data_IF_413518667795
#
_entry.id   IF_413518667795
#
_cell.length_a   1.000
_cell.length_b   1.000
_cell.length_c   1.000
_cell.angle_alpha   90.00
_cell.angle_beta   90.00
_cell.angle_gamma   90.00
#
_symmetry.space_group_name_H-M   'P 1'
#
loop_
_entity.id
_entity.type
_entity.pdbx_description
1 polymer ?
#
# COMPACT_ATOMS: atom_id res chain seq x y z
N UNK A 1 5.89 -14.13 50.65
CA UNK A 1 5.83 -13.62 49.48
C UNK A 1 4.56 -12.79 48.90
N UNK A 2 4.14 -11.76 48.28
CA UNK A 2 2.70 -11.33 47.96
C UNK A 2 3.03 -12.00 46.85
N UNK A 3 1.66 -12.79 46.63
CA UNK A 3 1.20 -13.31 45.02
C UNK A 3 1.40 -11.92 43.81
N UNK A 4 1.92 -11.80 42.68
CA UNK A 4 1.75 -11.16 41.69
C UNK A 4 0.15 -10.77 41.24
N UNK A 5 -0.36 -11.82 41.13
CA UNK A 5 -2.44 -11.44 41.39
C UNK A 5 -2.80 -10.94 42.60
N UNK A 6 -2.00 -10.49 43.83
CA UNK A 6 -2.21 -9.84 44.53
C UNK A 6 -2.73 -7.81 44.55
N UNK A 7 -1.69 -7.39 43.13
CA UNK A 7 -1.53 -6.45 43.15
C UNK A 7 -2.85 -5.71 42.36
N UNK A 8 -2.98 -4.63 42.34
CA UNK A 8 -4.65 -3.86 41.33
C UNK A 8 -4.15 -4.25 40.14
N UNK A 9 -4.86 -4.28 39.49
CA UNK A 9 -5.10 -4.58 37.63
C UNK A 9 -4.04 -3.54 37.11
N UNK A 10 -3.99 -2.67 37.29
CA UNK A 10 -3.03 -1.30 36.59
C UNK A 10 -1.76 -1.44 36.89
N UNK A 11 -1.47 -2.31 38.26
CA UNK A 11 0.33 -2.36 38.28
C UNK A 11 0.30 -3.45 37.59
N UNK A 12 -0.82 -4.38 37.05
CA UNK A 12 -0.60 -5.43 36.49
C UNK A 12 -0.61 -5.35 35.08
N UNK A 13 -1.10 -4.52 34.61
CA UNK A 13 -1.09 -3.75 33.17
C UNK A 13 -0.05 -3.40 32.99
N UNK A 14 0.66 -2.41 34.14
CA UNK A 14 1.62 -1.49 34.08
C UNK A 14 3.22 -2.54 33.59
N UNK A 15 3.00 -4.02 34.47
CA UNK A 15 4.44 -5.16 34.32
C UNK A 15 3.83 -5.43 32.34
N UNK A 16 2.08 -6.01 32.45
CA UNK A 16 2.19 -6.63 30.86
C UNK A 16 3.00 -4.95 30.10
N UNK A 17 2.72 -4.05 30.20
CA UNK A 17 3.24 -3.26 29.17
C UNK A 17 4.80 -3.00 29.07
N UNK A 18 5.67 -3.11 29.91
CA UNK A 18 6.86 -3.35 30.31
C UNK A 18 7.50 -4.61 29.64
N UNK A 19 7.19 -5.91 29.15
CA UNK A 19 7.38 -6.98 28.49
C UNK A 19 8.01 -6.56 27.40
N UNK A 20 9.04 -7.30 26.51
CA UNK A 20 10.05 -6.72 26.02
C UNK A 20 9.26 -7.01 24.24
N UNK A 21 8.39 -7.87 24.41
CA UNK A 21 7.59 -8.23 23.11
C UNK A 21 6.26 -8.71 23.41
N UNK A 22 5.20 -8.30 22.42
CA UNK A 22 3.74 -8.97 22.44
C UNK A 22 4.00 -10.58 22.98
N UNK A 23 4.68 -11.40 22.46
CA UNK A 23 4.67 -12.66 23.18
C UNK A 23 4.89 -12.68 24.18
N UNK A 24 5.97 -12.40 25.17
CA UNK A 24 6.04 -12.17 26.31
C UNK A 24 4.85 -11.70 27.29
N UNK A 25 4.52 -10.59 26.86
CA UNK A 25 2.98 -10.11 27.82
C UNK A 25 2.07 -10.94 27.16
N UNK A 26 1.57 -11.72 26.45
CA UNK A 26 0.82 -12.91 26.18
C UNK A 26 1.17 -13.80 27.13
N UNK A 27 2.32 -14.57 26.90
CA UNK A 27 2.65 -15.70 28.16
C UNK A 27 2.27 -15.33 29.25
N UNK A 28 3.11 -13.92 30.29
CA UNK A 28 2.30 -13.76 31.42
C UNK A 28 1.13 -13.51 31.57
N UNK A 29 0.00 -12.60 30.33
CA UNK A 29 -1.19 -12.70 30.81
C UNK A 29 -1.82 -14.37 30.59
N UNK A 30 -1.54 -15.23 29.86
CA UNK A 30 -1.88 -16.67 30.37
C UNK A 30 -1.58 -17.14 31.45
N UNK A 31 -0.39 -17.08 32.00
CA UNK A 31 -0.25 -17.74 33.86
C UNK A 31 -1.35 -17.75 34.56
N UNK A 32 -2.50 -17.17 34.44
CA UNK A 32 -3.42 -17.54 34.88
C UNK A 32 -4.77 -16.91 34.76
N UNK A 33 -5.93 -17.08 35.27
CA UNK A 33 -7.21 -16.23 34.75
C UNK A 33 -7.51 -15.18 35.27
N UNK A 34 -6.68 -14.30 35.97
CA UNK A 34 -7.19 -13.10 36.47
C UNK A 34 -6.04 -12.09 36.01
N UNK A 35 -4.29 -12.46 35.39
CA UNK A 35 -3.87 -11.96 34.61
C UNK A 35 -4.49 -11.78 33.14
N UNK A 36 -5.61 -12.73 33.00
CA UNK A 36 -6.03 -13.03 31.30
C UNK A 36 -6.91 -11.88 31.44
N UNK A 37 -7.72 -11.92 32.66
CA UNK A 37 -8.86 -10.62 32.53
C UNK A 37 -8.23 -9.34 32.56
N UNK A 38 -7.01 -8.98 33.14
CA UNK A 38 -6.57 -7.73 33.10
C UNK A 38 -6.14 -7.29 31.21
N UNK A 39 -5.76 -8.42 30.72
CA UNK A 39 -4.93 -8.57 29.77
C UNK A 39 -6.75 -8.09 28.65
N UNK A 40 -7.75 -8.61 28.55
CA UNK A 40 -8.95 -8.28 27.90
C UNK A 40 -9.55 -7.04 28.57
N UNK A 41 -9.68 -6.61 29.46
CA UNK A 41 -9.94 -5.58 30.25
C UNK A 41 -9.40 -3.91 29.70
N UNK A 42 -7.76 -4.51 29.93
CA UNK A 42 -6.63 -3.14 29.59
C UNK A 42 -5.57 -3.66 28.51
N UNK A 43 -6.26 -4.52 28.03
CA UNK A 43 -4.85 -5.20 26.74
C UNK A 43 -4.98 -3.25 25.75
N UNK A 44 -5.63 -2.52 25.83
CA UNK A 44 -5.45 -1.24 24.84
C UNK A 44 -4.21 -0.60 25.33
N UNK A 45 -4.50 -0.51 26.94
CA UNK A 45 -3.05 0.59 26.97
C UNK A 45 -2.08 0.06 27.06
N UNK A 46 -1.70 -1.23 26.87
CA UNK A 46 -0.14 -1.39 27.06
C UNK A 46 0.17 -2.55 25.50
N UNK A 47 -0.98 -2.87 24.64
CA UNK A 47 -0.94 -2.87 23.14
C UNK A 47 0.04 -1.52 22.75
N UNK A 48 -0.60 -0.45 22.77
CA UNK A 48 0.08 0.50 22.17
C UNK A 48 1.39 0.77 22.15
N UNK A 49 2.02 0.57 23.88
CA UNK A 49 3.31 0.75 24.72
C UNK A 49 4.29 -0.10 24.07
N UNK A 50 4.26 -1.39 24.12
CA UNK A 50 4.77 -2.72 23.40
C UNK A 50 4.93 -2.35 21.61
N UNK A 51 3.66 -2.19 20.72
CA UNK A 51 3.56 -1.65 19.61
C UNK A 51 4.77 -0.58 19.36
N UNK A 52 4.38 0.95 20.31
CA UNK A 52 5.37 1.89 19.31
C UNK A 52 6.79 1.10 19.65
N UNK A 53 6.81 0.66 20.54
CA UNK A 53 8.47 0.26 21.13
C UNK A 53 9.01 -1.00 20.60
N UNK A 54 8.21 -1.88 19.60
CA UNK A 54 8.69 -2.90 18.67
C UNK A 54 8.70 -3.21 17.46
N UNK A 55 7.81 -2.24 17.23
CA UNK A 55 7.02 -2.23 15.62
C UNK A 55 7.52 -0.83 14.85
N UNK A 56 8.07 -1.06 13.79
CA UNK A 56 8.52 0.34 13.18
C UNK A 56 7.47 0.39 12.80
N UNK A 57 7.16 1.84 12.88
CA UNK A 57 6.15 3.24 12.27
C UNK A 57 4.48 2.68 12.42
N UNK A 58 4.31 2.29 14.04
CA UNK A 58 3.54 1.61 14.39
C UNK A 58 2.10 2.77 14.24
N UNK A 59 2.02 3.49 14.42
CA UNK A 59 0.98 4.46 14.16
C UNK A 59 0.26 4.16 13.03
N UNK A 60 1.21 4.18 11.80
CA UNK A 60 0.45 4.35 10.50
C UNK A 60 -0.05 2.28 10.04
N UNK A 61 0.65 1.62 10.98
CA UNK A 61 0.30 0.35 10.90
C UNK A 61 -1.13 -0.21 11.09
N UNK A 62 -1.48 1.04 12.25
CA UNK A 62 -2.66 0.62 12.92
C UNK A 62 -3.73 1.27 12.69
N UNK A 63 -3.23 2.93 11.38
CA UNK A 63 -4.57 3.06 10.33
C UNK A 63 -4.14 2.55 9.42
N UNK A 64 -3.53 1.76 8.74
CA UNK A 64 -3.74 0.74 7.75
C UNK A 64 -4.44 -0.62 8.39
N UNK A 65 -4.28 -1.07 9.56
CA UNK A 65 -5.27 -1.69 9.88
C UNK A 65 -6.52 -1.60 9.84
N UNK A 66 -6.95 -0.77 10.26
CA UNK A 66 -8.72 0.09 10.36
C UNK A 66 -9.06 0.42 9.18
N UNK A 67 -8.16 1.09 8.53
CA UNK A 67 -8.61 1.38 6.85
C UNK A 67 -9.33 0.13 6.03
N UNK A 68 -8.30 -0.66 6.28
CA UNK A 68 -8.56 -2.08 5.73
C UNK A 68 -9.73 -2.78 6.29
N UNK A 69 -10.42 -2.45 7.70
CA UNK A 69 -10.94 -3.31 8.14
C UNK A 69 -12.64 -2.86 8.08
N UNK A 70 -12.35 -1.14 7.55
CA UNK A 70 -13.25 -0.62 7.12
C UNK A 70 -14.08 -1.12 5.70
N UNK A 71 -13.19 -1.57 5.24
CA UNK A 71 -13.38 -2.05 3.88
C UNK A 71 -14.07 -3.28 3.62
N UNK A 72 -13.04 -4.08 4.67
CA UNK A 72 -13.55 -5.48 4.86
C UNK A 72 -15.18 -5.45 5.54
N UNK A 73 -15.05 -4.95 6.50
CA UNK A 73 -16.85 -4.97 6.89
C UNK A 73 -17.55 -4.38 5.61
N UNK A 74 -17.30 -3.20 5.18
CA UNK A 74 -18.42 -3.20 4.09
C UNK A 74 -18.46 -4.22 2.81
N UNK A 75 -17.37 -4.57 2.49
CA UNK A 75 -17.31 -5.62 1.82
C UNK A 75 -17.80 -6.91 2.01
N UNK A 76 -17.51 -7.21 3.26
CA UNK A 76 -18.71 -8.73 3.77
C UNK A 76 -20.48 -8.38 3.99
N UNK A 77 -20.43 -6.81 4.25
CA UNK A 77 -21.89 -6.72 3.86
C UNK A 77 -22.45 -5.95 2.73
N UNK A 78 -22.37 -6.33 1.89
CA UNK A 78 -22.25 -6.26 0.41
C UNK A 78 -22.37 -4.80 0.04
N UNK A 79 -21.50 -3.80 1.16
CA UNK A 79 -21.89 -2.37 0.54
C UNK A 79 -20.65 -1.56 0.26
N UNK A 80 -20.53 -0.26 -0.61
CA UNK A 80 -19.62 0.18 -0.54
C UNK A 80 -19.23 1.20 0.59
N UNK A 81 -17.93 0.79 1.29
CA UNK A 81 -17.37 1.56 2.04
C UNK A 81 -17.90 3.43 2.33
N UNK A 82 -17.86 4.04 3.39
CA UNK A 82 -18.23 5.55 3.25
C UNK A 82 -17.16 6.02 2.59
N UNK A 83 -16.68 7.47 1.87
CA UNK A 83 -16.19 8.09 1.98
C UNK A 83 -15.41 8.45 3.10
N UNK A 84 -13.72 8.12 2.84
CA UNK A 84 -12.73 8.50 3.88
C UNK A 84 -12.70 10.05 3.74
N UNK A 85 -12.54 10.61 4.73
CA UNK A 85 -12.35 12.38 4.77
C UNK A 85 -10.91 12.07 5.49
N UNK A 86 -10.39 13.35 5.41
CA UNK A 86 -8.74 13.55 6.47
C UNK A 86 -9.31 13.40 7.66
N UNK A 87 -10.05 13.73 8.21
CA UNK A 87 -10.87 13.81 9.90
C UNK A 87 -11.14 11.99 10.17
N UNK A 88 -11.92 11.72 9.05
CA UNK A 88 -11.73 10.08 9.33
C UNK A 88 -10.58 9.62 9.51
N UNK A 89 -9.50 9.71 8.67
CA UNK A 89 -7.89 9.24 9.01
C UNK A 89 -7.92 9.49 10.27
N UNK A 90 -7.69 10.78 10.91
CA UNK A 90 -6.85 11.31 12.23
C UNK A 90 -7.65 10.52 13.33
N UNK A 91 -9.15 10.09 13.01
CA UNK A 91 -9.56 9.07 14.00
C UNK A 91 -9.46 7.67 14.08
N UNK A 92 -8.18 7.22 13.25
CA UNK A 92 -8.08 5.77 13.21
C UNK A 92 -6.86 5.75 13.91
N UNK A 93 -6.25 7.01 13.91
CA UNK A 93 -4.85 7.12 14.74
C UNK A 93 -4.92 6.25 16.25
N UNK A 94 -3.92 6.06 16.71
CA UNK A 94 -4.17 5.46 18.26
C UNK A 94 -4.11 6.65 19.33
N UNK A 95 -3.94 7.42 19.18
CA UNK A 95 -3.80 8.89 19.49
C UNK A 95 -5.26 9.05 20.18
N UNK A 96 -6.18 8.78 18.98
CA UNK A 96 -8.04 8.88 18.93
C UNK A 96 -8.18 7.84 19.93
N UNK A 97 -8.10 6.53 19.05
CA UNK A 97 -8.62 5.27 19.72
C UNK A 97 -7.26 4.23 20.33
N UNK A 98 -7.64 4.17 21.60
CA UNK A 98 -6.50 2.83 21.71
C UNK A 98 -6.56 1.52 20.99
N UNK A 99 -5.29 0.93 20.81
CA UNK A 99 -5.39 -0.76 19.78
C UNK A 99 -6.00 -1.47 20.91
N UNK A 100 -7.55 -2.07 20.19
CA UNK A 100 -8.27 -2.88 20.86
C UNK A 100 -7.79 -4.51 20.50
N UNK A 101 -7.62 -5.15 21.56
CA UNK A 101 -6.96 -6.59 21.15
C UNK A 101 -7.12 -6.88 20.33
N UNK A 102 -8.72 -7.13 19.65
CA UNK A 102 -8.86 -7.72 18.88
C UNK A 102 -8.15 -7.10 17.36
N UNK A 103 -7.71 -6.07 17.35
CA UNK A 103 -6.87 -5.70 16.30
C UNK A 103 -5.36 -6.20 16.31
N UNK A 104 -5.05 -6.37 17.56
CA UNK A 104 -3.70 -7.19 17.71
C UNK A 104 -2.95 -8.10 16.20
N UNK A 105 -3.92 -9.05 16.29
CA UNK A 105 -3.82 -10.09 14.96
C UNK A 105 -3.49 -9.70 13.66
N UNK A 106 -4.59 -8.66 13.62
CA UNK A 106 -4.13 -7.96 12.60
C UNK A 106 -2.74 -7.11 12.28
N UNK A 107 -2.33 -6.73 13.38
CA UNK A 107 -1.53 -5.94 13.49
C UNK A 107 0.17 -6.69 13.05
N UNK A 108 -0.06 -7.78 13.98
CA UNK A 108 1.16 -8.75 13.69
C UNK A 108 1.46 -9.59 12.41
N UNK A 109 0.50 -9.57 11.74
CA UNK A 109 -0.04 -9.84 10.46
C UNK A 109 0.82 -8.98 9.41
N UNK A 110 0.31 -7.55 9.62
CA UNK A 110 0.99 -6.46 9.00
C UNK A 110 2.33 -6.48 8.79
N UNK A 111 2.69 -6.47 10.33
CA UNK A 111 4.26 -6.39 11.08
C UNK A 111 4.93 -7.62 10.15
N UNK A 112 4.33 -8.38 10.10
CA UNK A 112 5.04 -9.88 9.53
C UNK A 112 5.26 -9.13 7.89
N UNK A 113 3.98 -9.10 7.45
CA UNK A 113 4.38 -9.34 5.53
C UNK A 113 5.07 -7.61 5.59
N UNK A 114 5.51 -6.46 6.31
CA UNK A 114 6.16 -5.66 6.07
C UNK A 114 7.55 -6.28 6.42
N UNK A 115 7.93 -7.01 7.31
CA UNK A 115 8.88 -7.90 7.64
C UNK A 115 9.62 -8.85 6.55
N UNK A 116 8.42 -9.54 5.60
CA UNK A 116 8.90 -10.24 4.42
C UNK A 116 9.22 -9.24 3.52
N UNK A 117 8.66 -8.32 3.24
CA UNK A 117 8.96 -7.27 1.65
C UNK A 117 10.44 -6.59 2.45
N UNK A 118 10.52 -6.41 3.44
CA UNK A 118 12.06 -5.31 3.88
C UNK A 118 12.63 -6.81 4.13
N UNK A 119 12.43 -7.92 4.17
CA UNK A 119 13.81 -9.24 4.04
C UNK A 119 14.10 -9.06 2.32
N UNK A 120 12.88 -9.68 1.52
CA UNK A 120 12.95 -9.35 -0.07
C UNK A 120 13.74 -8.56 -0.71
N UNK A 121 14.00 -7.14 0.21
CA UNK A 121 14.27 -6.14 -0.64
C UNK A 121 15.69 -6.11 -0.14
N UNK A 122 16.38 -6.79 1.17
CA UNK A 122 17.53 -6.80 1.22
C UNK A 122 18.45 -8.02 0.79
N UNK A 123 17.41 -9.42 0.42
CA UNK A 123 18.41 -10.95 0.28
C UNK A 123 17.85 -11.28 -0.66
N UNK A 124 17.12 -11.17 -1.66
CA UNK A 124 16.72 -11.01 -2.87
C UNK A 124 17.12 -10.47 -3.85
N UNK A 125 18.57 -10.54 -4.10
CA UNK A 125 19.66 -9.99 -4.99
C UNK A 125 18.76 -10.27 -5.92
N UNK A 126 19.11 -9.43 -7.43
CA UNK A 126 18.81 -9.76 -8.84
C UNK A 126 19.31 -8.77 -9.65
N UNK A 127 18.94 -7.68 -9.30
CA UNK A 127 19.25 -5.79 -9.75
C UNK A 127 20.33 -5.41 -9.14
N UNK A 128 21.37 -4.98 -9.51
CA UNK A 128 22.15 -3.48 -8.99
C UNK A 128 21.06 -2.69 -8.93
N UNK A 129 19.93 -2.02 -8.62
CA UNK A 129 18.97 -1.62 -8.56
C UNK A 129 18.63 -1.09 -7.11
N UNK A 130 19.16 -1.92 -6.23
CA UNK A 130 19.07 -1.74 -4.40
C UNK A 130 20.05 -0.82 -4.26
N UNK A 131 18.98 0.13 -4.29
CA UNK A 131 19.31 0.97 -3.31
C UNK A 131 18.31 2.67 -2.72
N UNK A 132 17.00 2.41 -3.51
CA UNK A 132 16.34 3.86 -3.25
C UNK A 132 15.58 4.02 -2.35
N UNK A 133 15.22 3.10 -1.76
CA UNK A 133 14.66 3.51 -0.12
C UNK A 133 15.85 4.06 0.68
N UNK A 134 17.18 4.06 0.48
CA UNK A 134 18.00 4.70 1.56
C UNK A 134 19.19 4.45 0.29
N UNK A 135 19.44 5.93 -0.27
CA UNK A 135 20.95 6.00 -1.35
C UNK A 135 21.64 5.90 -0.27
N UNK A 136 21.98 6.45 1.38
CA UNK A 136 22.73 6.23 2.40
C UNK A 136 23.10 4.73 2.48
N UNK A 137 22.37 4.02 2.28
CA UNK A 137 22.51 2.29 2.84
C UNK A 137 23.70 1.66 1.82
N UNK A 138 23.35 1.98 0.32
CA UNK A 138 24.47 1.97 -0.74
C UNK A 138 26.01 2.19 0.07
N UNK A 139 26.35 3.44 0.60
CA UNK A 139 27.20 4.10 1.15
C UNK A 139 27.67 3.59 2.59
N UNK A 140 27.02 3.24 3.01
CA UNK A 140 26.96 2.56 4.32
C UNK A 140 27.57 1.37 4.75
N UNK A 141 26.82 0.14 3.42
CA UNK A 141 27.69 -1.11 3.65
C UNK A 141 29.42 -1.56 2.87
N UNK A 142 29.69 -0.30 2.56
CA UNK A 142 31.08 0.45 2.44
C UNK A 142 31.93 1.13 2.75
N UNK A 143 31.88 2.50 3.77
CA UNK A 143 32.41 3.71 4.46
C UNK A 143 32.36 3.54 5.65
N UNK A 144 31.21 2.44 6.16
CA UNK A 144 31.32 3.15 7.70
C UNK A 144 32.28 1.93 8.69
N UNK A 145 32.90 1.86 9.34
CA UNK A 145 33.63 0.71 10.21
C UNK A 145 32.64 1.15 12.06
N UNK A 146 32.25 2.26 11.44
CA UNK A 146 31.57 2.04 13.22
C UNK A 146 29.97 1.41 13.23
N UNK A 147 29.98 0.33 13.90
CA UNK A 147 28.34 -0.51 14.03
C UNK A 147 27.48 -0.12 14.67
N UNK A 148 27.56 1.51 15.82
CA UNK A 148 26.84 2.04 16.23
C UNK A 148 26.17 3.08 15.37
N UNK A 149 26.70 3.61 14.40
CA UNK A 149 26.32 4.76 13.27
C UNK A 149 25.62 4.00 12.28
N UNK A 150 26.35 2.67 11.80
CA UNK A 150 25.33 1.64 11.14
C UNK A 150 23.73 1.37 11.57
N UNK A 151 23.90 1.04 13.10
CA UNK A 151 22.77 0.55 13.89
C UNK A 151 21.51 1.19 13.72
N UNK A 152 21.70 2.67 14.11
CA UNK A 152 20.98 3.52 13.85
C UNK A 152 20.27 4.10 12.85
N UNK A 153 21.20 4.08 11.89
CA UNK A 153 20.83 4.27 10.77
C UNK A 153 20.15 3.02 9.94
N UNK A 154 20.26 1.97 9.73
CA UNK A 154 19.31 1.03 10.05
C UNK A 154 18.49 1.28 10.97
N UNK A 155 17.92 1.22 12.05
CA UNK A 155 16.60 1.46 12.34
C UNK A 155 15.99 2.80 11.61
N UNK A 156 16.63 3.60 11.43
CA UNK A 156 15.78 4.49 10.66
C UNK A 156 15.71 4.34 9.61
N UNK A 157 16.28 3.94 8.67
CA UNK A 157 15.74 2.98 7.28
C UNK A 157 14.46 2.17 7.57
N UNK A 158 14.52 1.15 8.29
CA UNK A 158 13.48 0.40 8.49
C UNK A 158 12.01 0.89 8.81
N UNK A 159 11.92 2.03 10.13
CA UNK A 159 10.78 3.26 10.63
C UNK A 159 10.33 3.70 8.85
N UNK A 160 10.82 4.29 7.77
CA UNK A 160 10.67 5.14 7.06
C UNK A 160 10.22 3.85 6.10
N UNK A 161 11.42 2.50 5.84
CA UNK A 161 10.59 1.46 4.65
C UNK A 161 8.89 1.04 5.43
N UNK A 162 8.63 0.69 6.46
CA UNK A 162 7.59 0.41 7.05
C UNK A 162 6.66 1.73 6.69
N UNK A 163 7.16 2.82 7.43
CA UNK A 163 5.86 3.95 7.17
C UNK A 163 5.40 4.11 5.96
N UNK A 164 6.45 4.19 4.41
CA UNK A 164 5.92 4.47 3.32
C UNK A 164 5.15 2.64 2.96
N UNK A 165 5.41 1.72 3.09
CA UNK A 165 4.67 0.67 3.34
C UNK A 165 3.53 0.72 3.68
N UNK A 166 3.14 0.82 5.02
CA UNK A 166 1.73 1.11 5.72
C UNK A 166 1.07 2.21 5.13
N UNK A 167 1.49 3.30 4.64
CA UNK A 167 0.98 4.57 3.96
C UNK A 167 0.22 4.29 2.85
N UNK A 168 1.06 2.99 1.83
CA UNK A 168 0.66 2.33 0.72
C UNK A 168 -0.74 1.58 0.65
N UNK A 169 -0.60 0.78 1.73
CA UNK A 169 -1.65 0.18 1.99
C UNK A 169 -2.87 0.86 2.63
N UNK A 170 -2.86 1.91 3.36
CA UNK A 170 -3.93 2.83 3.56
C UNK A 170 -4.61 3.37 2.30
N UNK A 171 -3.86 3.99 1.69
CA UNK A 171 -3.73 4.19 0.16
C UNK A 171 -4.79 3.57 -0.68
N UNK A 172 -3.90 2.11 -0.51
CA UNK A 172 -4.82 0.79 -1.05
C UNK A 172 -6.51 1.09 -0.75
N UNK A 173 -6.46 0.95 0.45
CA UNK A 173 -8.01 1.02 1.44
C UNK A 173 -8.71 2.05 1.00
N UNK A 174 -8.23 2.75 1.46
CA UNK A 174 -8.94 4.62 0.85
C UNK A 174 -9.18 5.08 -0.50
N UNK A 175 -8.52 4.18 -1.44
CA UNK A 175 -8.89 4.45 -2.81
C UNK A 175 -9.82 3.38 -3.30
N UNK A 176 -10.19 2.58 -2.18
CA UNK A 176 -10.84 1.41 -2.85
C UNK A 176 -12.25 1.37 -3.17
N UNK A 177 -13.26 2.49 -2.64
CA UNK A 177 -14.57 2.80 -3.24
C UNK A 177 -14.55 3.88 -4.35
N UNK A 178 -13.47 4.53 -4.57
CA UNK A 178 -13.61 5.04 -6.57
C UNK A 178 -12.84 4.25 -7.40
N UNK A 179 -12.00 3.22 -7.07
CA UNK A 179 -11.66 2.50 -8.21
C UNK A 179 -12.93 1.35 -8.18
N UNK A 180 -13.36 0.72 -7.53
CA UNK A 180 -14.59 -0.51 -7.23
C UNK A 180 -15.84 0.37 -7.64
N UNK A 181 -15.93 1.39 -7.45
CA UNK A 181 -17.54 2.16 -7.76
C UNK A 181 -18.07 1.43 -9.06
N UNK A 182 -17.21 1.86 -10.44
CA UNK A 182 -17.63 1.51 -11.33
C UNK A 182 -18.33 0.30 -11.63
N UNK A 183 -17.42 -1.19 -11.00
CA UNK A 183 -18.24 -2.16 -11.17
C UNK A 183 -19.02 -2.68 -10.48
N UNK A 184 -18.79 -1.92 -9.57
CA UNK A 184 -20.34 -2.51 -8.43
C UNK A 184 -21.57 -1.52 -9.30
N UNK A 185 -21.46 -0.66 -9.38
CA UNK A 185 -22.42 0.44 -10.42
C UNK A 185 -23.04 -0.45 -11.49
N UNK A 186 -21.83 -0.89 -12.33
CA UNK A 186 -22.30 -1.98 -13.77
C UNK A 186 -23.40 -3.02 -13.20
N UNK A 187 -23.30 -3.79 -11.88
CA UNK A 187 -23.79 -4.65 -11.55
C UNK A 187 -25.42 -4.28 -11.85
N UNK A 188 -25.68 -3.44 -11.68
CA UNK A 188 -27.08 -3.08 -11.69
C UNK A 188 -27.91 -2.83 -13.25
N UNK A 189 -29.04 -2.51 -13.27
CA UNK A 189 -29.32 -2.45 -14.73
C UNK A 189 -29.42 -1.55 -15.03
N UNK A 190 -29.67 -1.66 -16.63
CA UNK A 190 -29.31 -0.38 -17.73
C UNK A 190 -28.68 -0.82 -18.89
N UNK A 191 -28.81 -0.20 -20.13
CA UNK A 191 -28.29 -1.09 -21.33
C UNK A 191 -26.74 -1.10 -21.33
N UNK A 192 -26.18 0.08 -21.02
CA UNK A 192 -24.77 0.42 -21.02
C UNK A 192 -24.23 -0.28 -20.00
N UNK A 193 -24.96 -0.59 -18.50
CA UNK A 193 -23.90 -0.96 -17.27
C UNK A 193 -23.89 -2.60 -17.65
N UNK A 194 -24.91 -3.32 -17.75
CA UNK A 194 -24.98 -4.43 -18.44
C UNK A 194 -24.12 -4.93 -19.46
N UNK A 195 -23.96 -3.97 -20.74
CA UNK A 195 -23.19 -4.28 -21.67
C UNK A 195 -21.51 -3.95 -21.36
N UNK A 196 -20.91 -3.09 -20.37
CA UNK A 196 -19.79 -2.83 -19.53
C UNK A 196 -19.68 -4.40 -18.47
N UNK A 197 -20.24 -4.93 -17.78
CA UNK A 197 -20.11 -6.21 -17.22
C UNK A 197 -20.01 -7.45 -17.84
N UNK A 198 -21.14 -7.66 -19.30
CA UNK A 198 -20.45 -8.20 -19.86
C UNK A 198 -19.45 -8.61 -20.79
N UNK A 199 -19.16 -7.69 -21.36
CA UNK A 199 -18.22 -7.37 -21.85
C UNK A 199 -16.43 -7.36 -21.10
N UNK A 200 -16.19 -6.94 -19.91
CA UNK A 200 -15.49 -7.12 -18.84
C UNK A 200 -15.29 -8.98 -18.41
N UNK A 201 -16.78 -9.61 -18.12
CA UNK A 201 -16.65 -10.82 -18.04
C UNK A 201 -16.15 -11.61 -19.52
N UNK A 202 -15.97 -11.26 -20.15
CA UNK A 202 -15.69 -11.74 -21.84
C UNK A 202 -14.52 -11.67 -22.00
N UNK A 203 -13.77 -10.44 -21.72
CA UNK A 203 -12.21 -10.25 -21.42
C UNK A 203 -11.80 -11.50 -20.55
N UNK A 204 -12.40 -11.28 -19.71
CA UNK A 204 -11.73 -11.94 -18.01
C UNK A 204 -11.65 -13.96 -18.66
N UNK A 205 -12.95 -13.97 -19.35
CA UNK A 205 -12.90 -15.52 -19.78
C UNK A 205 -12.33 -15.94 -20.92
N UNK A 206 -11.19 -15.08 -21.78
CA UNK A 206 -10.16 -15.35 -22.36
C UNK A 206 -8.92 -14.87 -22.47
N UNK A 207 -8.90 -14.91 -21.52
CA UNK A 207 -7.71 -14.14 -20.86
C UNK A 207 -6.82 -13.56 -21.93
N UNK A 208 -7.31 -12.76 -22.63
CA UNK A 208 -6.48 -11.98 -24.20
C UNK A 208 -6.36 -10.25 -23.87
N UNK A 209 -5.45 -10.40 -23.31
CA UNK A 209 -5.31 -8.82 -22.68
C UNK A 209 -4.44 -8.19 -23.37
N UNK A 210 -4.17 -8.95 -24.96
CA UNK A 210 -2.60 -8.40 -25.51
C UNK A 210 -3.20 -8.07 -26.94
N UNK A 211 -4.40 -8.23 -27.25
CA UNK A 211 -4.92 -7.67 -28.63
C UNK A 211 -5.91 -6.42 -28.73
N UNK A 212 -6.15 -5.36 -28.71
CA UNK A 212 -7.14 -4.33 -29.31
C UNK A 212 -8.56 -4.50 -29.36
N UNK A 213 -8.91 -5.32 -28.10
CA UNK A 213 -10.73 -5.86 -27.58
C UNK A 213 -10.77 -4.70 -27.10
N UNK A 214 -11.23 -3.18 -27.58
CA UNK A 214 -11.54 -2.10 -26.53
C UNK A 214 -13.36 -2.74 -26.51
N UNK A 215 -13.69 -2.05 -25.02
CA UNK A 215 -14.65 -1.67 -24.74
C UNK A 215 -15.55 -1.07 -26.09
N UNK A 216 -16.75 -1.49 -25.85
CA UNK A 216 -18.04 -0.84 -26.67
C UNK A 216 -17.34 1.20 -26.10
N UNK A 217 -18.40 1.94 -27.42
CA UNK A 217 -17.94 3.50 -26.85
C UNK A 217 -18.93 3.47 -26.12
N UNK A 218 -19.98 3.01 -25.78
CA UNK A 218 -20.92 2.95 -24.58
C UNK A 218 -20.42 2.29 -23.38
N UNK A 219 -19.65 1.26 -23.21
CA UNK A 219 -19.44 0.60 -22.21
C UNK A 219 -18.07 1.74 -21.72
N UNK A 220 -17.42 2.28 -22.70
CA UNK A 220 -16.11 3.64 -23.02
C UNK A 220 -16.80 5.32 -22.49
N UNK A 221 -18.24 5.47 -22.28
CA UNK A 221 -18.73 6.41 -22.25
C UNK A 221 -19.37 6.36 -20.95
N UNK A 222 -19.28 5.18 -19.83
CA UNK A 222 -19.79 5.02 -18.56
C UNK A 222 -19.01 4.84 -17.93
N UNK A 223 -17.67 4.37 -18.19
CA UNK A 223 -16.20 4.51 -17.46
C UNK A 223 -15.69 6.01 -17.52
N UNK A 224 -16.21 6.92 -18.30
CA UNK A 224 -15.48 8.05 -18.48
C UNK A 224 -16.37 8.98 -17.41
N UNK A 225 -17.39 8.11 -16.83
CA UNK A 225 -18.02 9.30 -15.89
C UNK A 225 -17.35 8.98 -14.30
N UNK A 226 -16.74 8.26 -14.08
CA UNK A 226 -15.83 7.94 -12.76
C UNK A 226 -14.29 8.91 -12.79
N UNK A 227 -14.16 9.44 -12.30
CA UNK A 227 -12.88 10.38 -12.46
C UNK A 227 -11.23 9.63 -12.18
N UNK A 228 -11.38 8.49 -11.99
CA UNK A 228 -10.06 7.74 -11.71
C UNK A 228 -10.01 6.87 -13.02
N UNK A 229 -10.77 7.01 -13.83
CA UNK A 229 -11.02 6.43 -15.23
C UNK A 229 -10.93 7.12 -16.42
N UNK A 230 -11.07 8.38 -16.16
CA UNK A 230 -10.85 9.59 -17.04
C UNK A 230 -9.68 10.29 -17.12
N UNK A 231 -8.59 10.06 -16.81
CA UNK A 231 -7.15 10.30 -16.70
C UNK A 231 -6.87 11.79 -17.23
N UNK A 232 -6.92 11.59 -18.63
CA UNK A 232 -6.63 12.83 -19.45
C UNK A 232 -7.64 14.54 -19.47
N UNK A 233 -8.82 13.85 -18.63
CA UNK A 233 -9.86 14.69 -18.46
C UNK A 233 -10.15 15.19 -17.07
N UNK A 234 -9.60 14.81 -16.62
CA UNK A 234 -9.61 14.89 -14.60
C UNK A 234 -9.48 16.19 -14.18
N UNK A 235 -10.57 16.81 -14.41
CA UNK A 235 -10.19 18.64 -13.58
C UNK A 235 -9.75 18.39 -12.21
N UNK A 236 -9.08 19.70 -12.21
CA UNK A 236 -8.79 19.60 -10.69
C UNK A 236 -9.27 19.82 -9.11
N UNK A 237 -10.71 20.04 -9.43
CA UNK A 237 -12.04 19.79 -8.73
C UNK A 237 -12.39 18.24 -8.60
N UNK A 238 -12.03 17.59 -9.96
CA UNK A 238 -12.31 15.94 -9.37
C UNK A 238 -11.12 15.24 -8.73
N UNK A 239 -9.87 16.20 -8.82
CA UNK A 239 -8.74 14.97 -8.34
C UNK A 239 -8.83 15.85 -6.94
N UNK A 240 -9.14 17.21 -6.55
CA UNK A 240 -9.35 17.51 -5.50
C UNK A 240 -10.45 16.93 -4.63
N UNK A 241 -11.70 16.18 -4.86
CA UNK A 241 -12.80 15.50 -4.51
C UNK A 241 -11.95 13.81 -4.35
N UNK A 242 -11.32 13.46 -5.18
CA UNK A 242 -10.93 12.17 -5.08
C UNK A 242 -9.72 11.96 -4.36
N UNK A 243 -8.65 13.11 -4.28
CA UNK A 243 -7.35 12.47 -4.03
C UNK A 243 -7.35 13.32 -2.65
N UNK A 244 -7.71 14.46 -1.99
CA UNK A 244 -7.65 15.60 -1.72
C UNK A 244 -7.28 15.29 -0.57
N UNK A 245 -7.96 14.82 0.28
CA UNK A 245 -7.88 14.55 1.91
C UNK A 245 -6.87 13.37 1.96
N UNK A 246 -6.87 12.45 1.13
CA UNK A 246 -5.69 11.57 1.18
C UNK A 246 -3.81 11.89 1.30
N UNK A 247 -4.09 13.06 0.03
CA UNK A 247 -3.15 13.93 -0.35
C UNK A 247 -2.29 14.82 0.36
N UNK A 248 -3.75 15.56 1.74
CA UNK A 248 -3.59 16.40 2.84
C UNK A 248 -2.54 15.45 4.01
N UNK A 249 -3.76 14.38 4.28
CA UNK A 249 -2.63 13.27 5.43
C UNK A 249 -1.43 12.97 4.97
N UNK A 250 -1.60 12.73 3.56
CA UNK A 250 0.05 11.87 3.49
C UNK A 250 0.98 13.19 3.96
N UNK A 251 0.75 14.15 3.12
CA UNK A 251 1.79 15.57 3.30
C UNK A 251 1.50 16.77 4.87
N UNK A 252 0.76 16.49 5.22
CA UNK A 252 0.40 17.07 6.85
C UNK A 252 1.52 16.03 7.38
N UNK A 253 1.28 14.77 7.32
CA UNK A 253 2.52 14.29 8.25
C UNK A 253 3.92 14.23 7.25
N UNK A 254 4.00 14.55 6.64
CA UNK A 254 5.47 14.59 6.23
C UNK A 254 5.78 16.21 6.93
N UNK A 255 5.03 17.48 6.57
CA UNK A 255 5.31 18.44 7.06
C UNK A 255 5.48 19.18 8.20
N UNK A 256 4.72 18.19 9.32
CA UNK A 256 4.80 17.83 10.62
C UNK A 256 6.62 18.05 11.37
N UNK A 257 7.51 17.65 10.42
CA UNK A 257 8.88 17.70 10.77
C UNK A 257 8.97 18.98 10.82
N UNK A 258 9.31 19.98 11.56
CA UNK A 258 9.10 21.18 11.56
C UNK A 258 10.99 22.01 11.08
N UNK A 259 11.40 21.24 10.10
CA UNK A 259 12.95 21.49 9.64
C UNK A 259 12.68 22.31 8.23
N UNK A 260 13.26 23.51 8.05
CA UNK A 260 12.80 23.65 6.86
C UNK A 260 14.17 23.01 5.96
N UNK A 261 15.16 21.96 6.48
CA UNK A 261 16.14 20.98 6.07
C UNK A 261 15.56 19.69 5.30
N UNK A 262 13.67 19.80 5.43
CA UNK A 262 12.90 18.80 5.26
C UNK A 262 12.02 18.49 4.01
N UNK A 263 12.07 19.85 3.58
CA UNK A 263 11.57 20.40 1.81
C UNK A 263 12.32 19.49 1.22
N UNK A 264 13.50 18.24 1.47
CA UNK A 264 13.63 17.30 0.31
C UNK A 264 12.69 15.71 0.91
N UNK A 265 12.54 15.74 2.24
CA UNK A 265 11.88 14.16 2.61
C UNK A 265 10.42 14.10 1.86
N UNK A 266 9.92 15.18 1.50
CA UNK A 266 8.70 14.54 0.40
C UNK A 266 9.03 14.29 -0.62
N UNK A 267 9.96 14.71 -1.56
CA UNK A 267 10.32 14.15 -3.33
C UNK A 267 10.69 12.98 -2.54
N UNK A 268 11.49 12.70 -1.51
CA UNK A 268 12.04 11.41 -0.91
C UNK A 268 10.89 10.74 -0.70
N UNK A 269 9.63 10.69 0.15
CA UNK A 269 8.77 9.68 0.66
C UNK A 269 7.68 9.64 -0.59
N UNK A 270 7.10 10.62 -1.82
CA UNK A 270 6.70 10.33 -2.71
C UNK A 270 7.55 8.96 -3.64
N UNK A 271 8.42 9.56 -3.83
CA UNK A 271 9.50 8.40 -4.39
C UNK A 271 9.20 7.35 -4.29
N UNK A 272 9.41 6.92 -2.49
CA UNK A 272 9.57 6.09 -1.82
C UNK A 272 8.10 5.26 -1.95
N UNK A 273 7.14 5.90 -1.68
CA UNK A 273 5.94 5.64 -1.92
C UNK A 273 5.40 5.22 -3.52
N UNK A 274 5.99 5.49 -4.73
CA UNK A 274 6.02 4.99 -5.88
C UNK A 274 6.70 3.78 -6.14
N UNK A 275 8.06 3.65 -5.72
CA UNK A 275 8.59 2.66 -5.76
C UNK A 275 8.74 1.46 -4.80
N UNK A 276 7.93 1.28 -3.69
CA UNK A 276 6.88 0.37 -2.55
C UNK A 276 6.05 -0.04 -3.90
N UNK A 277 5.43 0.80 -4.44
CA UNK A 277 3.92 0.26 -5.53
C UNK A 277 4.35 -0.86 -6.41
N UNK A 278 5.90 -0.42 -7.10
CA UNK A 278 6.47 -0.94 -7.84
C UNK A 278 7.17 -2.47 -7.22
N UNK A 279 7.81 -2.12 -6.74
CA UNK A 279 8.70 -3.08 -5.80
C UNK A 279 7.77 -4.28 -5.37
N UNK A 280 6.90 -4.32 -4.69
CA UNK A 280 6.12 -5.02 -4.01
C UNK A 280 5.03 -5.90 -5.05
N UNK A 281 4.88 -5.53 -6.37
CA UNK A 281 4.65 -5.86 -7.32
C UNK A 281 4.81 -6.98 -7.67
N UNK A 282 6.16 -7.31 -8.10
CA UNK A 282 7.28 -8.41 -8.56
C UNK A 282 6.73 -9.57 -7.06
N UNK A 283 6.95 -9.28 -5.97
CA UNK A 283 7.06 -10.16 -4.84
C UNK A 283 5.33 -10.63 -4.54
N UNK A 284 4.22 -10.24 -5.09
CA UNK A 284 3.27 -10.71 -5.15
C UNK A 284 2.65 -11.75 -6.15
N UNK A 285 2.45 -12.40 -5.64
CA UNK A 285 1.58 -13.90 -7.22
C UNK A 285 0.45 -14.20 -6.86
N UNK A 286 -0.32 -14.63 -7.41
CA UNK A 286 -1.88 -14.81 -7.73
C UNK A 286 -2.07 -16.50 -7.89
N UNK A 287 -2.97 -16.87 -6.41
CA UNK A 287 -3.07 -18.43 -6.58
C UNK A 287 -2.64 -18.97 -7.56
N UNK A 288 -2.87 -18.75 -8.68
CA UNK A 288 -2.59 -19.74 -9.95
C UNK A 288 -0.88 -19.45 -9.87
N UNK A 289 -0.18 -19.00 -9.40
CA UNK A 289 1.07 -18.61 -9.34
C UNK A 289 1.80 -17.83 -10.29
N UNK A 290 0.99 -16.77 -10.92
CA UNK A 290 1.36 -16.28 -12.45
C UNK A 290 1.32 -14.69 -11.42
N UNK A 291 2.25 -13.81 -11.81
CA UNK A 291 3.14 -12.74 -11.25
C UNK A 291 1.84 -11.66 -11.72
N UNK A 292 1.47 -10.81 -10.66
CA UNK A 292 -0.03 -9.72 -10.71
C UNK A 292 0.76 -8.47 -12.07
N UNK A 293 1.94 -8.66 -12.37
CA UNK A 293 1.96 -7.27 -13.03
C UNK A 293 2.50 -7.67 -14.74
N UNK A 294 2.52 -9.19 -14.73
CA UNK A 294 3.22 -9.67 -15.72
C UNK A 294 4.65 -9.62 -16.16
N UNK A 295 5.31 -9.29 -14.64
CA UNK A 295 6.99 -9.50 -14.89
C UNK A 295 7.15 -11.06 -14.77
N UNK A 296 7.94 -11.57 -15.56
CA UNK A 296 8.12 -13.37 -14.87
C UNK A 296 8.53 -13.36 -13.95
N UNK A 297 8.89 -14.39 -12.79
CA UNK A 297 9.31 -14.69 -11.88
C UNK A 297 10.97 -14.34 -12.36
N UNK A 298 11.44 -14.06 -11.36
CA UNK A 298 13.04 -14.24 -12.02
C UNK A 298 13.52 -15.42 -11.56
N UNK A 299 12.87 -16.61 -11.07
CA UNK A 299 13.26 -17.94 -10.41
C UNK A 299 12.10 -18.82 -10.74
N UNK A 300 12.45 -19.97 -11.32
CA UNK A 300 11.41 -21.17 -10.90
C UNK A 300 11.63 -21.79 -9.57
N UNK A 301 10.42 -21.17 -9.02
CA UNK A 301 10.00 -21.45 -7.48
C UNK A 301 8.54 -22.86 -8.31
N UNK A 302 8.93 -24.04 -7.62
CA UNK A 302 7.71 -24.59 -8.39
C UNK A 302 6.49 -24.73 -6.76
N UNK A 303 5.50 -24.22 -7.07
CA UNK A 303 4.40 -24.11 -5.94
C UNK A 303 3.97 -25.26 -5.46
N UNK A 304 5.05 -26.24 -5.31
CA UNK A 304 3.92 -27.71 -4.84
C UNK A 304 5.00 -27.68 -3.27
N UNK A 305 3.74 -27.97 -1.72
CA UNK A 305 3.62 -27.98 -0.80
C UNK A 305 4.40 -26.79 -0.19
N UNK A 306 3.36 -25.67 -0.08
CA UNK A 306 3.54 -24.52 1.13
C UNK A 306 3.68 -24.87 2.30
N UNK A 307 4.34 -24.44 3.31
CA UNK A 307 4.66 -24.82 4.43
C UNK A 307 3.50 -24.18 5.11
N UNK A 308 3.12 -24.20 6.69
CA UNK A 308 1.92 -23.67 6.83
C UNK A 308 2.37 -21.75 7.24
N UNK A 309 1.11 -21.01 6.53
CA UNK A 309 1.23 -19.79 6.54
C UNK A 309 0.76 -18.71 7.17
N UNK A 310 1.01 -17.99 7.25
CA UNK A 310 0.80 -16.61 8.01
C UNK A 310 -0.48 -16.18 7.14
N UNK A 311 -1.22 -15.16 6.97
CA UNK A 311 -2.20 -15.12 6.34
C UNK A 311 -2.63 -13.54 6.88
N UNK A 312 -2.60 -12.11 6.26
CA UNK A 312 -3.22 -10.93 6.36
C UNK A 312 -4.01 -10.42 5.42
N UNK A 313 -5.26 -10.32 5.74
CA UNK A 313 -6.12 -9.36 4.45
C UNK A 313 -5.57 -7.26 4.57
N UNK A 314 -5.54 -7.51 3.35
CA UNK A 314 -5.06 -6.40 3.08
C UNK A 314 -5.70 -5.84 1.59
N UNK A 315 -5.88 -4.30 1.02
CA UNK A 315 -5.54 -3.60 0.11
C UNK A 315 -4.56 -3.20 -0.64
N UNK A 316 -4.11 -3.97 -1.76
CA UNK A 316 -3.03 -3.56 -2.11
C UNK A 316 -3.19 -2.15 -2.99
N UNK A 317 -2.40 -1.07 -2.75
CA UNK A 317 -2.68 0.07 -3.60
C UNK A 317 -2.09 -0.16 -5.05
N UNK A 318 -2.99 0.26 -6.14
CA UNK A 318 -3.56 -0.22 -7.38
C UNK A 318 -3.64 -1.13 -8.05
N UNK A 319 -3.65 -2.27 -7.11
CA UNK A 319 -4.91 -3.69 -7.33
C UNK A 319 -5.91 -2.96 -6.86
N UNK A 320 -6.40 -2.19 -5.58
CA UNK A 320 -7.54 -2.23 -5.37
C UNK A 320 -8.47 -2.94 -5.24
N UNK A 321 -8.22 -4.23 -4.82
CA UNK A 321 -8.81 -5.64 -4.30
C UNK A 321 -8.74 -5.72 -3.14
N UNK A 322 -9.70 -6.52 -2.40
CA UNK A 322 -9.87 -6.93 -0.98
C UNK A 322 -9.32 -8.51 -1.16
N UNK A 323 -7.97 -8.43 -0.29
CA UNK A 323 -6.92 -9.46 -0.96
C UNK A 323 -6.61 -9.99 0.37
N UNK A 324 -6.28 -11.62 0.67
CA UNK A 324 -5.26 -12.02 1.56
C UNK A 324 -3.88 -12.35 1.09
N UNK A 325 -3.20 -12.29 1.47
CA UNK A 325 -1.65 -12.43 1.05
C UNK A 325 -1.20 -13.67 2.09
N UNK A 326 -0.77 -14.56 1.59
CA UNK A 326 -0.22 -15.72 2.52
C UNK A 326 0.97 -15.67 2.16
N UNK A 327 1.88 -15.71 3.79
CA UNK A 327 3.51 -15.10 3.77
C UNK A 327 3.60 -16.84 4.56
N UNK A 328 5.03 -16.45 4.40
CA UNK A 328 6.04 -18.17 4.81
C UNK A 328 5.93 -17.44 6.61
N UNK A 329 5.71 -18.77 7.41
CA UNK A 329 6.23 -18.39 8.67
C UNK A 329 7.45 -17.92 9.29
N UNK A 330 8.32 -18.12 8.69
CA UNK A 330 9.86 -17.77 8.50
C UNK A 330 9.92 -16.78 7.79
N UNK A 331 10.47 -15.56 8.34
CA UNK A 331 10.06 -14.14 7.25
C UNK A 331 11.82 -14.54 6.42
N UNK A 332 12.98 -15.53 6.90
CA UNK A 332 14.12 -16.29 6.00
C UNK A 332 13.86 -16.83 5.06
N UNK A 333 12.39 -17.73 4.94
CA UNK A 333 11.86 -18.65 3.99
C UNK A 333 11.29 -17.77 2.73
N UNK A 334 11.78 -16.84 2.66
CA UNK A 334 11.57 -16.07 1.62
C UNK A 334 11.97 -15.88 0.82
N UNK A 335 13.33 -16.62 0.47
CA UNK A 335 14.05 -17.02 -0.17
C UNK A 335 13.80 -18.10 -1.55
N UNK A 336 12.57 -19.29 -0.39
CA UNK A 336 12.63 -20.40 -1.58
C UNK A 336 11.30 -20.05 -1.67
N UNK A 337 9.64 -19.51 -0.82
CA UNK A 337 8.24 -19.53 -0.62
C UNK A 337 8.63 -18.02 -1.57
N UNK A 338 6.98 -17.58 -2.09
CA UNK A 338 6.40 -16.59 -2.47
C UNK A 338 5.28 -16.27 -1.64
N UNK A 339 4.99 -14.82 -1.27
CA UNK A 339 4.10 -14.20 -0.92
C UNK A 339 2.62 -14.46 -2.21
N UNK A 340 1.59 -14.90 -1.85
CA UNK A 340 0.51 -15.35 -2.74
C UNK A 340 -0.62 -14.68 -2.02
N UNK A 341 -0.89 -13.22 -3.03
CA UNK A 341 -1.62 -12.92 -3.11
C UNK A 341 -3.26 -13.67 -3.49
N UNK A 342 -4.14 -13.85 -2.50
CA UNK A 342 -5.69 -14.10 -3.47
C UNK A 342 -6.77 -13.77 -3.10
N UNK A 343 -7.52 -13.00 -3.88
CA UNK A 343 -8.28 -12.45 -3.73
C UNK A 343 -9.66 -12.83 -2.91
N UNK A 344 -9.97 -11.97 -1.88
CA UNK A 344 -10.90 -12.59 -1.02
C UNK A 344 -12.43 -12.81 -1.52
N UNK A 345 -12.94 -13.85 -1.58
CA UNK A 345 -14.78 -14.04 -1.85
C UNK A 345 -15.44 -13.81 -0.77
N UNK A 346 -16.41 -12.78 -1.20
CA UNK A 346 -17.58 -12.72 -0.77
C UNK A 346 -18.42 -14.13 -0.61
N UNK A 347 -18.56 -14.16 1.12
CA UNK A 347 -19.70 -15.25 1.18
C UNK A 347 -21.11 -15.21 0.43
N UNK A 348 -21.77 -16.23 0.21
CA UNK A 348 -23.16 -15.45 -0.43
C UNK A 348 -23.61 -15.69 0.95
N UNK A 349 -24.03 -14.19 0.71
CA UNK A 349 -25.46 -14.48 2.09
C UNK A 349 -26.78 -14.95 1.59
N UNK A 350 -27.47 -15.75 2.77
CA UNK A 350 -28.57 -16.34 1.75
C UNK A 350 -29.12 -15.32 2.43
N UNK A 351 -29.30 -14.19 3.37
CA UNK A 351 -30.16 -12.99 3.54
C UNK A 351 -30.10 -11.83 2.24
N UNK A 352 -29.27 -12.06 1.25
CA UNK A 352 -29.00 -10.83 0.02
C UNK A 352 -30.18 -11.18 -0.34
N UNK A 353 -31.36 -11.46 -0.24
CA UNK A 353 -32.36 -10.84 -1.27
C UNK A 353 -32.96 -10.01 -1.24
N UNK A 354 -31.74 -9.42 -2.34
CA UNK A 354 -31.66 -7.74 -2.84
C UNK A 354 -30.45 -7.30 -2.94
N UNK A 355 -29.17 -8.28 -2.08
CA UNK A 355 -27.80 -7.34 -2.51
C UNK A 355 -27.03 -8.39 -3.66
N UNK A 356 -27.09 -7.34 -4.78
CA UNK A 356 -25.85 -8.09 -5.63
C UNK A 356 -24.89 -8.37 -4.86
N UNK A 357 -24.09 -9.65 -5.19
CA UNK A 357 -23.18 -10.01 -5.02
C UNK A 357 -22.14 -8.59 -5.72
N UNK A 358 -20.62 -8.45 -5.31
CA UNK A 358 -20.16 -7.92 -5.48
C UNK A 358 -19.48 -8.11 -6.91
N UNK A 359 -19.63 -7.29 -7.99
CA UNK A 359 -19.74 -8.30 -9.38
C UNK A 359 -18.28 -7.29 -9.64
N UNK A 360 -17.48 -7.17 -8.69
CA UNK A 360 -15.70 -6.61 -8.73
C UNK A 360 -15.14 -8.11 -8.75
N UNK A 361 -15.50 -9.25 -7.82
CA UNK A 361 -15.14 -10.73 -7.85
C UNK A 361 -14.11 -10.97 -9.08
N UNK A 362 -13.11 -11.23 -9.69
CA UNK A 362 -12.24 -12.29 -10.05
C UNK A 362 -11.30 -10.79 -10.86
N UNK A 363 -12.07 -9.73 -11.07
CA UNK A 363 -11.19 -8.06 -12.11
C UNK A 363 -9.69 -8.22 -11.51
N UNK A 364 -9.04 -8.33 -11.96
CA UNK A 364 -8.00 -7.63 -12.15
C UNK A 364 -7.74 -5.98 -12.83
N UNK A 365 -8.47 -5.24 -12.01
CA UNK A 365 -9.07 -3.87 -12.32
C UNK A 365 -7.83 -3.01 -13.17
N UNK A 366 -6.64 -3.40 -12.48
CA UNK A 366 -5.46 -2.66 -12.88
C UNK A 366 -5.33 -3.27 -14.87
N UNK A 367 -4.98 -4.49 -14.33
CA UNK A 367 -4.35 -5.30 -15.68
C UNK A 367 -5.61 -5.06 -16.64
N UNK A 368 -7.05 -5.22 -16.38
CA UNK A 368 -8.63 -4.90 -17.14
C UNK A 368 -8.49 -3.48 -17.93
N UNK A 369 -8.29 -2.58 -17.40
CA UNK A 369 -7.61 -1.65 -17.74
C UNK A 369 -6.81 -0.70 -17.76
N UNK A 370 -5.19 -1.90 -18.49
CA UNK A 370 -4.09 -1.02 -18.72
C UNK A 370 -4.17 -0.54 -20.20
N UNK A 371 -5.00 -1.81 -20.99
CA UNK A 371 -4.74 -1.25 -22.72
C UNK A 371 -5.63 -0.35 -22.67
N UNK A 372 -6.59 0.23 -21.81
CA UNK A 372 -7.47 1.64 -22.21
C UNK A 372 -6.25 2.96 -21.75
N UNK A 373 -5.39 2.90 -20.58
CA UNK A 373 -4.51 3.83 -20.41
C UNK A 373 -3.47 3.91 -21.33
N UNK A 374 -3.25 2.54 -21.89
CA UNK A 374 -1.87 2.97 -23.56
C UNK A 374 -2.96 3.58 -24.36
N UNK A 375 -4.08 3.78 -24.53
CA UNK A 375 -5.03 3.76 -26.10
C UNK A 375 -5.47 5.24 -25.75
N UNK A 376 -5.56 5.72 -24.98
CA UNK A 376 -5.85 7.33 -24.27
C UNK A 376 -5.18 8.34 -24.30
N UNK A 377 -3.40 7.98 -24.86
CA UNK A 377 -2.83 9.02 -25.22
C UNK A 377 -2.69 9.17 -27.13
N UNK A 378 -4.01 9.94 -27.53
CA UNK A 378 -4.11 10.04 -28.76
C UNK A 378 -3.50 9.73 -29.61
N UNK A 379 -3.49 9.34 -31.37
CA UNK A 379 -2.91 8.49 -32.19
C UNK A 379 -2.12 9.46 -32.84
N UNK A 380 -1.98 10.49 -32.24
CA UNK A 380 -0.99 11.71 -32.38
C UNK A 380 -0.30 12.36 -31.69
N UNK A 381 0.01 11.99 -30.14
CA UNK A 381 0.94 12.34 -29.61
C UNK A 381 1.99 10.93 -28.51
N UNK A 382 2.16 10.46 -29.29
CA UNK A 382 3.56 9.27 -29.20
C UNK A 382 4.60 9.48 -27.75
N UNK A 383 4.54 10.82 -27.24
CA UNK A 383 5.31 11.63 -26.61
C UNK A 383 5.29 11.67 -25.16
N UNK A 384 4.08 11.67 -24.81
CA UNK A 384 2.94 12.14 -23.81
C UNK A 384 1.86 11.37 -22.85
N UNK A 385 2.24 10.23 -22.86
CA UNK A 385 1.67 9.17 -21.86
C UNK A 385 1.67 8.87 -20.37
N UNK A 386 -0.01 9.14 -20.17
CA UNK A 386 -0.34 9.96 -18.63
C UNK A 386 0.31 8.82 -17.71
N UNK A 387 0.33 9.25 -16.21
CA UNK A 387 0.68 7.85 -15.30
C UNK A 387 -0.49 7.57 -15.33
N UNK A 388 -0.21 5.90 -14.97
CA UNK A 388 -1.07 4.88 -14.64
C UNK A 388 -1.58 5.34 -13.08
N UNK A 389 -3.13 5.09 -13.82
CA UNK A 389 -4.15 5.62 -12.57
C UNK A 389 -3.97 6.09 -11.26
N UNK A 390 -3.39 4.75 -10.25
CA UNK A 390 -2.82 4.61 -9.05
C UNK A 390 -1.54 5.89 -8.72
N UNK A 391 -0.80 5.88 -9.76
CA UNK A 391 0.36 7.25 -9.78
C UNK A 391 -0.71 8.57 -9.94
N UNK A 392 -1.41 8.70 -10.24
CA UNK A 392 -2.35 10.03 -10.13
C UNK A 392 -2.83 10.65 -8.42
N UNK A 393 -2.49 9.64 -8.23
CA UNK A 393 -2.48 10.75 -6.46
C UNK A 393 -0.96 11.23 -6.28
N UNK A 394 0.10 10.72 -6.94
CA UNK A 394 1.31 11.19 -6.80
C UNK A 394 1.44 12.32 -7.50
N UNK A 395 1.19 12.37 -8.43
CA UNK A 395 0.83 13.62 -9.56
C UNK A 395 -0.03 14.75 -8.99
N UNK A 396 -1.25 14.19 -9.00
CA UNK A 396 -1.90 15.26 -7.92
C UNK A 396 -1.01 15.78 -6.39
N UNK A 397 -0.43 15.39 -5.50
CA UNK A 397 0.09 15.51 -4.42
C UNK A 397 1.40 16.80 -4.91
N UNK A 398 2.18 16.05 -5.77
CA UNK A 398 3.55 17.00 -6.21
C UNK A 398 2.99 18.50 -6.80
N UNK A 399 2.01 18.17 -8.12
CA UNK A 399 1.23 19.99 -8.22
C UNK A 399 0.91 20.50 -7.27
N UNK A 400 -0.15 19.84 -6.37
CA UNK A 400 -0.65 20.69 -5.92
C UNK A 400 0.12 21.49 -4.49
N UNK A 401 0.56 20.91 -4.06
CA UNK A 401 1.96 20.95 -2.47
C UNK A 401 2.71 21.67 -2.53
N UNK A 402 3.80 20.83 -3.82
CA UNK A 402 4.75 21.20 -4.32
C UNK A 402 5.17 22.17 -5.66
N UNK A 403 4.25 22.45 -6.32
CA UNK A 403 4.78 23.28 -7.43
C UNK A 403 5.73 22.37 -8.63
N UNK A 404 5.41 20.41 -8.27
CA UNK A 404 6.21 19.37 -8.96
C UNK A 404 5.34 18.92 -10.18
N UNK A 405 6.26 18.35 -11.40
CA UNK A 405 5.40 18.10 -12.44
C UNK A 405 6.32 17.02 -12.44
N UNK A 406 5.79 15.81 -12.78
CA UNK A 406 6.72 14.75 -13.68
C UNK A 406 7.28 15.38 -14.71
N UNK A 407 8.29 14.77 -15.72
CA UNK A 407 9.13 14.63 -17.07
C UNK A 407 8.30 14.47 -18.13
N UNK A 408 8.02 15.52 -18.98
CA UNK A 408 7.66 14.77 -20.42
C UNK A 408 8.28 13.45 -20.46
N UNK A 409 7.21 11.93 -20.82
CA UNK A 409 8.16 11.08 -21.29
C UNK A 409 8.34 10.44 -19.75
N UNK A 410 8.23 10.63 -18.50
CA UNK A 410 8.53 9.98 -17.67
C UNK A 410 7.35 8.93 -17.25
N UNK A 411 7.01 8.39 -18.42
CA UNK A 411 5.70 7.13 -18.50
C UNK A 411 6.29 6.39 -19.28
N UNK A 412 6.95 6.92 -20.19
CA UNK A 412 7.17 6.26 -21.93
C UNK A 412 7.57 4.84 -21.57
N UNK A 413 6.74 3.83 -22.84
CA UNK A 413 6.96 2.76 -22.74
C UNK A 413 8.48 1.77 -23.30
N UNK A 414 8.97 2.96 -24.14
CA UNK A 414 9.96 2.92 -24.47
C UNK A 414 11.00 1.59 -23.96
N UNK A 415 11.28 2.04 -22.65
CA UNK A 415 12.13 0.76 -21.63
C UNK A 415 10.77 -0.78 -21.74
N UNK A 416 11.32 -1.57 -22.26
CA UNK A 416 10.16 -2.62 -22.02
C UNK A 416 10.62 -3.54 -20.47
N UNK A 417 11.52 -2.60 -19.96
CA UNK A 417 12.25 -3.41 -18.28
C UNK A 417 11.15 -2.07 -17.20
N UNK A 418 10.42 -2.41 -16.86
CA UNK A 418 9.76 -1.36 -15.72
C UNK A 418 9.70 -0.06 -16.06
N UNK A 419 8.85 0.45 -16.52
CA UNK A 419 8.52 1.75 -17.00
C UNK A 419 8.72 2.83 -16.07
N UNK A 420 9.06 2.46 -14.78
CA UNK A 420 9.65 3.36 -13.38
C UNK A 420 11.07 2.77 -13.54
N UNK A 421 11.62 2.12 -13.57
CA UNK A 421 13.28 1.60 -13.42
C UNK A 421 14.14 3.27 -13.69
N UNK A 422 13.35 3.67 -14.86
CA UNK A 422 13.95 4.73 -15.11
C UNK A 422 14.18 6.08 -14.20
N UNK A 423 13.02 5.64 -13.22
CA UNK A 423 12.80 7.08 -11.88
C UNK A 423 14.10 6.81 -11.06
N UNK A 424 15.13 5.32 -11.15
CA UNK A 424 16.06 5.24 -10.49
C UNK A 424 17.34 6.14 -11.22
N UNK A 425 17.52 6.48 -12.40
CA UNK A 425 18.31 7.00 -13.48
C UNK A 425 18.83 8.46 -13.77
N UNK A 426 17.42 8.89 -13.88
CA UNK A 426 17.17 10.28 -14.52
C UNK A 426 16.41 11.25 -13.95
N UNK A 427 16.13 12.45 -13.73
CA UNK A 427 16.13 13.74 -13.15
C UNK A 427 14.19 13.28 -13.26
N UNK A 428 13.66 13.38 -12.57
CA UNK A 428 12.43 12.69 -12.33
C UNK A 428 11.15 13.82 -12.76
N UNK A 429 11.75 14.94 -12.73
CA UNK A 429 11.03 16.22 -12.01
C UNK A 429 11.35 17.08 -13.72
N UNK A 430 10.62 17.55 -14.41
CA UNK A 430 10.62 18.76 -15.20
C UNK A 430 10.93 20.18 -14.99
N UNK A 431 10.28 20.60 -13.54
CA UNK A 431 10.02 22.04 -13.10
C UNK A 431 10.56 22.17 -12.00
N UNK A 432 11.09 22.84 -11.30
CA UNK A 432 10.51 23.62 -9.98
C UNK A 432 9.85 24.56 -10.58
N UNK A 433 8.66 25.07 -9.79
CA UNK A 433 8.13 26.26 -9.72
C UNK A 433 8.67 27.38 -9.41
N UNK A 434 9.46 27.29 -8.16
CA UNK A 434 9.55 27.81 -7.25
C UNK A 434 10.84 28.65 -7.31
N UNK A 435 12.20 27.83 -7.67
CA UNK A 435 13.30 27.73 -7.99
C UNK A 435 14.13 28.06 -9.52
N UNK A 436 12.74 27.71 -10.38
CA UNK A 436 13.29 27.65 -11.88
C UNK A 436 14.32 26.98 -12.53
N UNK A 437 14.94 26.07 -12.09
CA UNK A 437 15.47 24.92 -12.15
C UNK A 437 15.24 23.67 -12.44
N UNK A 438 15.55 22.42 -13.15
CA UNK A 438 15.95 21.09 -12.93
C UNK A 438 16.19 20.85 -12.51
N UNK A 439 15.28 20.39 -11.57
CA UNK A 439 16.21 19.28 -10.37
C UNK A 439 16.86 17.60 -10.18
N UNK A 440 17.80 17.56 -10.13
CA UNK A 440 18.00 15.90 -10.32
C UNK A 440 17.92 15.75 -9.05
N UNK A 441 17.53 14.53 -8.66
CA UNK A 441 16.79 13.77 -7.86
C UNK A 441 17.90 13.76 -6.81
N UNK A 442 19.15 13.30 -7.42
CA UNK A 442 20.67 13.35 -6.34
C UNK A 442 20.89 14.52 -6.30
N UNK A 443 20.34 15.96 -7.01
CA UNK A 443 20.59 17.69 -6.35
C UNK A 443 20.09 17.49 -5.55
N UNK A 444 18.47 17.13 -4.96
CA UNK A 444 17.58 17.12 -3.99
C UNK A 444 18.49 16.34 -2.76
N UNK A 445 18.76 15.52 -3.04
CA UNK A 445 19.53 14.66 -1.67
C UNK A 445 20.99 15.23 -1.68
N UNK A 446 21.68 15.76 -2.16
CA UNK A 446 22.95 16.37 -2.10
C UNK A 446 22.77 17.47 -1.11
N UNK A 447 21.99 18.52 -1.39
CA UNK A 447 21.84 19.93 -0.99
C UNK A 447 21.96 19.44 1.06
N UNK A 448 21.59 18.16 0.98
CA UNK A 448 21.86 18.19 2.52
C UNK A 448 23.27 17.42 3.23
N UNK A 449 24.28 17.33 2.11
CA UNK A 449 25.54 17.00 2.45
C UNK A 449 26.44 17.87 2.97
N UNK A 450 25.88 19.57 2.11
CA UNK A 450 27.00 20.21 2.49
C UNK A 450 26.94 21.68 3.37
N UNK A 451 25.26 21.39 4.33
CA UNK A 451 25.56 22.15 5.63
C UNK A 451 25.46 21.66 7.10
#
# INVERSE_FOLDING_TARGET
MAMFTSHPPEIIARVLGSCVSFDDAFALARSCQYTYAIWLDHGASFIDIIGTRTMPAYKYAVIAVRATNLVKEAFHAGQLPPDMTHDDIEELQPSYQKCRSSELGDLLAFRHLAACLEYAYFHIEEDGYSCLLCPEIRDITWCTKDESVFHQRFLDFREKFHRVLYKSLLAGAFLWKSHNEPFIKAAGNGDARERFSKELQSLQARQIWQRRLGLSDDSQAYIADFPVYDVHKMTTASQEKVFGHLARYLVEDIATVSDPACATEVPWEVMASIYAHEYQSPQLYNASGKPRHGYAPLKNSNASDLPPMRRVTVVLFGEFQLEEVSMPIKIEDMHCTRLVATQLQALPSESAQGGTAFACHGFDIAATLRDRYRLLGGEEEYDNWAPHPPLQLYTFMLEKYYGLEFRPCAFDQTYEEAAYATFLWEPVFAHDYTTGMDPTFLGLLHARSRN
#
